data_IF_350355573067
#
_entry.id   IF_350355573067
#
_cell.length_a   1.000
_cell.length_b   1.000
_cell.length_c   1.000
_cell.angle_alpha   90.00
_cell.angle_beta   90.00
_cell.angle_gamma   90.00
#
_symmetry.space_group_name_H-M   'P 1'
#
loop_
_entity.id
_entity.type
_entity.pdbx_description
1 polymer ?
#
# COMPACT_ATOMS: atom_id res chain seq x y z
N UNK A 1 6.62 -3.02 -34.10
CA UNK A 1 6.93 -3.79 -33.54
C UNK A 1 7.10 -3.25 -31.84
N UNK A 2 5.87 -3.85 -31.64
CA UNK A 2 6.17 -3.97 -29.72
C UNK A 2 6.49 -2.51 -29.02
N UNK A 3 5.35 -1.81 -28.62
CA UNK A 3 5.12 -0.70 -27.53
C UNK A 3 4.68 -1.79 -26.69
N UNK A 4 4.96 -2.67 -25.84
CA UNK A 4 4.19 -3.19 -24.90
C UNK A 4 5.57 -3.14 -23.86
N UNK A 5 5.59 -1.75 -23.42
CA UNK A 5 6.54 -1.57 -22.45
C UNK A 5 6.34 -2.77 -21.00
N UNK A 6 7.14 -3.89 -21.10
CA UNK A 6 7.01 -4.84 -20.58
C UNK A 6 6.95 -4.28 -18.62
N UNK A 7 5.43 -4.73 -18.04
CA UNK A 7 5.33 -4.66 -17.30
C UNK A 7 6.55 -5.51 -15.75
N UNK A 8 6.97 -3.91 -15.40
CA UNK A 8 7.87 -3.69 -14.60
C UNK A 8 6.59 -3.31 -13.53
N UNK A 9 5.90 -3.94 -12.72
CA UNK A 9 5.18 -3.75 -11.52
C UNK A 9 5.91 -2.29 -11.23
N UNK A 10 6.15 -1.44 -11.32
CA UNK A 10 6.44 0.24 -10.65
C UNK A 10 5.44 0.84 -10.45
N UNK A 11 4.38 -0.09 -9.84
CA UNK A 11 3.21 0.09 -8.90
C UNK A 11 3.64 1.14 -7.68
N UNK A 12 4.12 2.56 -8.04
CA UNK A 12 4.42 3.26 -6.87
C UNK A 12 2.86 4.37 -7.84
N UNK A 13 2.16 3.63 -7.89
CA UNK A 13 1.03 4.43 -7.53
C UNK A 13 0.49 4.52 -6.04
N UNK A 14 0.18 5.60 -5.84
CA UNK A 14 0.29 5.50 -4.14
C UNK A 14 -0.91 5.60 -3.64
N UNK A 15 -1.20 4.10 -3.64
CA UNK A 15 -2.52 3.38 -3.28
C UNK A 15 -2.03 3.08 -1.76
N UNK A 16 -2.83 3.42 -1.36
CA UNK A 16 -2.69 3.20 0.63
C UNK A 16 -2.67 2.12 0.91
N UNK A 17 -1.98 1.33 1.87
CA UNK A 17 -1.71 0.00 2.25
C UNK A 17 -3.32 0.11 2.48
N UNK A 18 -4.46 -0.98 2.30
CA UNK A 18 -5.11 -1.48 3.01
C UNK A 18 -5.46 -2.20 3.96
N UNK A 19 -6.29 -2.28 4.74
CA UNK A 19 -6.78 -2.94 5.94
C UNK A 19 -5.93 -4.41 5.59
N UNK A 20 -4.99 -4.71 6.94
CA UNK A 20 -4.51 -6.52 7.21
C UNK A 20 -3.66 -6.40 5.82
N UNK A 21 -3.34 -6.02 5.39
CA UNK A 21 -1.69 -5.46 4.06
C UNK A 21 -0.90 -4.84 5.41
N UNK A 22 0.49 -5.38 4.71
CA UNK A 22 1.74 -5.60 5.12
C UNK A 22 1.93 -3.62 5.17
N UNK A 23 2.35 -3.20 6.37
CA UNK A 23 2.89 -1.50 6.70
C UNK A 23 3.94 -1.63 7.16
N UNK A 24 4.95 -0.32 7.40
CA UNK A 24 6.33 -0.02 8.06
C UNK A 24 5.55 1.08 8.77
N UNK A 25 5.04 1.56 8.72
CA UNK A 25 4.40 2.85 9.05
C UNK A 25 2.97 3.68 8.90
N UNK A 26 2.55 4.29 9.68
CA UNK A 26 1.05 4.62 9.79
C UNK A 26 0.73 5.73 8.59
N UNK A 27 1.52 6.17 8.06
CA UNK A 27 1.32 6.69 7.10
C UNK A 27 1.41 6.34 5.42
N UNK A 28 1.34 4.72 5.45
CA UNK A 28 1.35 3.91 4.53
C UNK A 28 -0.10 3.29 4.25
N UNK A 29 -0.68 2.96 5.69
CA UNK A 29 -1.85 2.93 5.50
C UNK A 29 -3.34 3.46 4.97
N UNK A 30 -3.94 3.51 4.61
CA UNK A 30 -5.30 3.74 4.30
C UNK A 30 -5.94 4.66 5.24
N UNK A 31 -6.62 5.90 4.64
CA UNK A 31 -6.70 7.11 5.67
C UNK A 31 -7.80 6.09 6.52
N UNK A 32 -7.65 7.02 7.28
CA UNK A 32 -8.63 5.96 9.30
C UNK A 32 -7.46 4.45 9.47
N UNK A 33 -6.53 4.28 8.89
CA UNK A 33 -5.65 3.10 9.53
C UNK A 33 -4.61 3.47 9.91
N UNK A 34 -4.23 2.46 11.03
CA UNK A 34 -3.18 2.67 11.81
C UNK A 34 -2.13 1.78 11.43
N UNK A 35 -0.54 1.51 11.18
CA UNK A 35 0.06 0.56 11.14
C UNK A 35 0.69 -0.09 12.63
N UNK A 36 -0.50 -1.17 12.76
CA UNK A 36 -0.16 -1.84 13.95
C UNK A 36 0.28 -3.47 14.05
N UNK A 37 1.61 -3.89 14.40
CA UNK A 37 1.98 -5.61 14.44
C UNK A 37 2.22 -5.61 12.93
N UNK A 38 3.00 -4.87 12.43
CA UNK A 38 3.43 -4.19 10.92
C UNK A 38 1.82 -4.64 9.50
N UNK A 39 0.87 -4.32 10.10
CA UNK A 39 -0.38 -4.58 9.11
C UNK A 39 -1.56 -3.50 9.75
N UNK A 40 -1.88 -3.17 8.75
CA UNK A 40 -2.82 -1.87 8.64
C UNK A 40 -4.18 -2.21 9.91
N UNK A 41 -4.98 -1.67 10.36
CA UNK A 41 -5.45 -1.51 10.89
C UNK A 41 -6.67 -0.73 11.43
N UNK A 42 -7.82 -0.44 11.47
CA UNK A 42 -8.67 0.53 12.12
C UNK A 42 -7.89 1.18 13.57
N UNK A 43 -7.89 2.41 13.66
CA UNK A 43 -7.52 3.32 14.93
C UNK A 43 -8.99 3.62 15.74
N UNK A 44 -8.82 2.72 16.45
CA UNK A 44 -10.45 2.66 17.80
C UNK A 44 -10.49 3.69 18.43
#
# INVERSE_FOLDING_TARGET
MQQHLHTETTAVEEACVPRYETCTWDSQCCHGLICEWFHCYLQG
#
